data_IF_118498153605
#
_entry.id   IF_118498153605
#
_cell.length_a   1.000
_cell.length_b   1.000
_cell.length_c   1.000
_cell.angle_alpha   90.00
_cell.angle_beta   90.00
_cell.angle_gamma   90.00
#
_symmetry.space_group_name_H-M   'P 1'
#
loop_
_entity.id
_entity.type
_entity.pdbx_description
1 polymer ?
#
# COMPACT_ATOMS: atom_id res chain seq x y z
N UNK A 1 35.21 -67.20 -25.75
CA UNK A 1 34.07 -66.20 -26.47
C UNK A 1 33.07 -66.17 -26.06
N UNK A 2 32.36 -65.20 -25.06
CA UNK A 2 32.04 -64.85 -23.92
C UNK A 2 30.79 -63.61 -23.98
N UNK A 3 29.51 -64.41 -24.27
CA UNK A 3 28.56 -63.35 -25.13
C UNK A 3 27.61 -62.94 -23.59
N UNK A 4 28.19 -62.00 -22.99
CA UNK A 4 27.25 -61.34 -21.66
C UNK A 4 25.84 -60.93 -22.74
N UNK A 5 24.72 -61.19 -22.44
CA UNK A 5 23.35 -60.26 -22.63
C UNK A 5 22.87 -59.45 -22.02
N UNK A 6 23.26 -57.69 -22.32
CA UNK A 6 23.28 -56.99 -21.29
C UNK A 6 21.73 -56.55 -21.25
N UNK A 7 21.52 -56.33 -20.19
CA UNK A 7 20.39 -56.00 -19.33
C UNK A 7 20.00 -54.64 -19.76
N UNK A 8 18.84 -54.16 -20.59
CA UNK A 8 18.27 -53.10 -20.90
C UNK A 8 17.48 -52.37 -19.75
N UNK A 9 18.33 -51.43 -18.42
CA UNK A 9 17.52 -50.66 -17.51
C UNK A 9 17.29 -49.28 -17.99
N UNK A 10 15.84 -50.02 -17.92
CA UNK A 10 14.45 -48.88 -18.28
C UNK A 10 14.34 -48.27 -17.12
N UNK A 11 15.17 -46.66 -17.32
CA UNK A 11 15.08 -45.38 -16.91
C UNK A 11 13.64 -44.72 -16.51
N UNK A 12 12.81 -45.30 -15.89
CA UNK A 12 11.34 -44.76 -14.90
C UNK A 12 11.73 -43.77 -14.55
N UNK A 13 11.83 -42.62 -15.21
CA UNK A 13 11.98 -41.14 -14.73
C UNK A 13 10.48 -40.29 -13.94
N UNK A 14 10.01 -40.70 -12.63
CA UNK A 14 8.93 -39.89 -12.32
C UNK A 14 8.26 -38.53 -13.26
N UNK A 15 7.36 -38.84 -13.86
CA UNK A 15 6.75 -37.36 -14.49
C UNK A 15 6.45 -36.27 -13.34
N UNK A 16 7.68 -34.90 -13.23
CA UNK A 16 7.49 -34.09 -12.19
C UNK A 16 6.26 -33.25 -12.77
N UNK A 17 5.31 -33.51 -12.21
CA UNK A 17 4.18 -32.52 -11.83
C UNK A 17 4.19 -31.16 -11.70
N UNK A 18 4.95 -30.21 -12.80
CA UNK A 18 4.79 -28.57 -12.30
C UNK A 18 3.61 -27.97 -11.72
N UNK A 19 3.37 -28.04 -10.42
CA UNK A 19 3.16 -27.32 -9.78
C UNK A 19 3.76 -25.75 -10.08
N UNK A 20 2.63 -24.77 -10.75
CA UNK A 20 2.54 -23.27 -11.30
C UNK A 20 2.75 -22.73 -9.86
N UNK A 21 4.36 -22.84 -9.45
CA UNK A 21 4.29 -21.52 -8.13
C UNK A 21 3.42 -20.30 -8.46
N UNK A 22 2.55 -20.33 -7.31
CA UNK A 22 1.54 -19.40 -7.47
C UNK A 22 2.24 -18.47 -6.38
N UNK A 23 3.20 -18.59 -5.53
CA UNK A 23 3.91 -17.52 -4.53
C UNK A 23 4.54 -16.38 -5.01
N UNK A 24 3.50 -15.57 -5.47
CA UNK A 24 4.03 -14.30 -5.48
C UNK A 24 3.03 -13.28 -5.89
N UNK A 25 2.13 -12.96 -4.96
CA UNK A 25 0.89 -12.11 -5.06
C UNK A 25 0.26 -10.88 -4.01
N UNK A 26 0.94 -12.09 -3.00
CA UNK A 26 0.74 -11.33 -1.76
C UNK A 26 1.65 -11.47 0.01
N UNK A 27 2.74 -11.01 -0.33
CA UNK A 27 3.82 -11.03 1.11
C UNK A 27 3.62 -9.82 1.87
N UNK A 28 2.76 -8.89 1.52
CA UNK A 28 2.53 -7.39 1.67
C UNK A 28 0.68 -7.36 1.90
N UNK A 29 -0.20 -7.16 3.11
CA UNK A 29 -1.29 -7.09 3.34
C UNK A 29 -1.65 -5.58 2.95
N UNK A 30 -0.74 -5.72 1.95
CA UNK A 30 -1.97 -3.77 1.45
C UNK A 30 -2.62 -3.82 0.76
N UNK A 31 -4.07 -3.16 1.31
CA UNK A 31 -5.54 -2.79 -0.06
C UNK A 31 -4.70 -2.67 -1.30
N UNK A 32 -5.24 -2.99 -2.73
CA UNK A 32 -4.40 -3.39 -3.69
C UNK A 32 -3.41 -2.19 -4.01
N UNK A 33 -2.32 -2.04 -3.39
CA UNK A 33 -1.49 -1.21 -4.06
C UNK A 33 0.26 -1.44 -3.69
N UNK A 34 1.19 -1.35 -5.32
CA UNK A 34 1.99 -1.09 -5.10
C UNK A 34 3.05 -0.94 -6.52
N UNK A 35 2.37 0.14 -7.45
CA UNK A 35 3.13 1.00 -8.32
C UNK A 35 2.79 0.12 -9.72
N UNK A 36 2.72 1.01 -11.24
CA UNK A 36 3.30 2.42 -11.49
C UNK A 36 2.28 3.18 -11.29
N UNK A 37 2.72 4.70 -11.11
CA UNK A 37 2.57 5.89 -11.42
C UNK A 37 2.32 5.93 -12.95
N UNK A 38 1.30 5.98 -13.64
CA UNK A 38 1.02 6.52 -14.99
C UNK A 38 0.58 7.69 -15.16
N UNK A 39 1.03 8.89 -15.59
CA UNK A 39 0.40 10.34 -15.48
C UNK A 39 -0.47 10.10 -16.26
N UNK A 40 -1.90 11.09 -15.84
CA UNK A 40 -2.61 11.25 -15.83
C UNK A 40 -2.59 13.18 -16.43
N UNK A 41 -2.14 13.45 -17.40
CA UNK A 41 -1.92 15.21 -17.64
C UNK A 41 -3.66 15.60 -17.60
N UNK A 42 -3.87 16.22 -16.91
CA UNK A 42 -5.40 16.85 -16.74
C UNK A 42 -5.46 17.61 -17.90
N UNK A 43 -6.13 17.08 -19.10
CA UNK A 43 -7.06 17.76 -19.91
C UNK A 43 -8.19 18.43 -19.14
N UNK A 44 -8.82 19.47 -19.49
CA UNK A 44 -9.87 20.28 -18.90
C UNK A 44 -10.41 20.26 -20.36
N UNK A 45 -11.63 19.46 -20.20
CA UNK A 45 -13.02 20.00 -20.81
C UNK A 45 -13.87 21.06 -20.97
N UNK A 46 -14.72 21.43 -21.42
CA UNK A 46 -15.71 22.26 -21.16
C UNK A 46 -17.25 21.57 -20.50
N UNK A 47 -17.80 21.88 -19.38
CA UNK A 47 -18.64 21.65 -19.22
C UNK A 47 -19.86 22.51 -20.12
N UNK A 48 -20.95 21.85 -20.77
CA UNK A 48 -22.31 22.78 -21.33
C UNK A 48 -23.15 21.68 -21.07
N UNK A 49 -24.25 22.36 -20.86
CA UNK A 49 -25.81 22.11 -20.59
C UNK A 49 -26.32 21.01 -20.23
N UNK A 50 -26.79 20.77 -18.50
CA UNK A 50 -27.94 19.78 -18.30
C UNK A 50 -29.11 20.63 -17.77
N UNK A 51 -30.17 20.18 -18.80
CA UNK A 51 -31.77 20.55 -17.98
C UNK A 51 -32.31 20.42 -17.19
N UNK A 52 -33.11 20.51 -16.17
CA UNK A 52 -33.69 19.84 -14.63
C UNK A 52 -34.65 19.02 -15.14
N UNK A 53 -35.09 17.76 -14.26
CA UNK A 53 -36.18 17.27 -14.74
C UNK A 53 -37.24 17.25 -13.67
N UNK A 54 -38.36 17.32 -13.82
CA UNK A 54 -39.34 17.45 -13.00
C UNK A 54 -40.26 16.76 -11.44
N UNK A 55 -40.15 17.19 -10.54
CA UNK A 55 -39.78 16.99 -9.51
C UNK A 55 -41.56 16.61 -8.76
N UNK A 56 -41.24 14.84 -8.91
CA UNK A 56 -42.81 14.20 -8.19
C UNK A 56 -42.70 13.55 -6.64
N UNK A 57 -42.89 14.64 -5.70
CA UNK A 57 -43.00 13.98 -4.51
C UNK A 57 -43.48 12.86 -4.14
N UNK A 58 -42.91 12.02 -4.23
CA UNK A 58 -43.35 10.60 -3.42
C UNK A 58 -42.59 10.63 -1.52
N UNK A 59 -43.62 10.89 -0.71
CA UNK A 59 -43.01 10.57 0.83
C UNK A 59 -42.85 9.35 1.32
N UNK A 60 -41.83 8.59 1.20
CA UNK A 60 -41.43 7.73 1.69
C UNK A 60 -41.53 7.31 3.15
N UNK A 61 -42.54 6.89 4.26
CA UNK A 61 -42.20 6.72 5.08
C UNK A 61 -40.72 6.51 5.98
N UNK A 62 -39.73 7.22 6.45
CA UNK A 62 -38.75 6.80 6.68
C UNK A 62 -38.32 5.96 7.47
N UNK A 63 -37.97 5.09 7.31
CA UNK A 63 -37.94 3.52 7.81
C UNK A 63 -36.51 3.38 8.38
N UNK A 64 -36.66 3.55 9.97
CA UNK A 64 -35.45 3.59 10.97
C UNK A 64 -34.31 2.72 10.42
N UNK A 65 -33.43 3.42 10.36
CA UNK A 65 -32.38 2.61 9.87
C UNK A 65 -31.69 1.42 10.62
N UNK A 66 -31.31 0.39 9.83
CA UNK A 66 -31.15 -0.96 10.65
C UNK A 66 -29.67 -0.97 10.68
N UNK A 67 -29.24 -0.94 11.98
CA UNK A 67 -27.52 -1.22 12.53
C UNK A 67 -27.48 -2.20 12.13
N UNK A 68 -26.23 -2.25 10.66
CA UNK A 68 -25.51 -3.65 10.08
C UNK A 68 -25.01 -4.21 12.04
N UNK A 69 -25.11 -5.70 11.54
CA UNK A 69 -24.62 -6.31 12.14
C UNK A 69 -23.24 -6.20 12.71
N UNK A 70 -22.56 -5.94 14.03
CA UNK A 70 -20.70 -6.17 14.17
C UNK A 70 -20.58 -6.72 13.52
N UNK A 71 -18.71 -6.18 13.03
CA UNK A 71 -18.04 -6.94 11.71
C UNK A 71 -17.47 -8.39 12.98
N UNK A 72 -17.47 -9.43 12.25
CA UNK A 72 -16.83 -10.67 12.99
C UNK A 72 -15.28 -11.09 12.40
N UNK A 73 -14.20 -11.32 12.58
CA UNK A 73 -13.26 -11.63 12.15
C UNK A 73 -13.51 -13.37 11.57
N UNK A 74 -12.99 -13.17 9.88
CA UNK A 74 -13.67 -14.59 9.66
C UNK A 74 -12.68 -15.76 9.44
N UNK A 75 -11.57 -15.45 9.99
CA UNK A 75 -10.14 -15.72 9.79
C UNK A 75 -9.22 -15.23 10.82
N UNK A 76 -7.71 -16.41 11.06
CA UNK A 76 -6.92 -15.59 12.40
C UNK A 76 -6.04 -14.16 11.69
N UNK A 77 -6.28 -14.41 10.51
CA UNK A 77 -5.36 -13.09 9.96
C UNK A 77 -6.37 -11.88 10.09
N UNK A 78 -7.21 -11.52 9.77
CA UNK A 78 -8.24 -10.59 10.12
C UNK A 78 -8.17 -10.52 12.09
N UNK A 79 -8.87 -11.39 12.51
CA UNK A 79 -8.28 -11.28 14.25
C UNK A 79 -7.59 -10.49 14.74
N UNK A 80 -6.15 -10.89 13.95
CA UNK A 80 -4.88 -10.63 14.55
C UNK A 80 -4.72 -8.97 13.78
N UNK A 81 -5.22 -8.56 12.86
CA UNK A 81 -5.31 -7.05 12.59
C UNK A 81 -6.10 -6.39 12.97
N UNK A 82 -7.47 -7.16 13.70
CA UNK A 82 -8.27 -6.29 14.52
C UNK A 82 -7.44 -5.84 15.99
N UNK A 83 -6.96 -6.73 16.15
CA UNK A 83 -5.91 -6.28 17.93
C UNK A 83 -4.87 -6.07 17.49
N UNK A 84 -4.04 -5.84 16.68
CA UNK A 84 -2.69 -4.77 16.46
C UNK A 84 -3.45 -3.21 15.66
N UNK A 85 -4.53 -3.20 14.85
CA UNK A 85 -4.80 -1.70 14.85
C UNK A 85 -5.88 -1.33 15.42
N UNK A 86 -6.07 -1.88 16.60
CA UNK A 86 -7.58 -1.94 17.43
C UNK A 86 -8.73 -0.99 16.70
N UNK A 87 -9.07 -1.64 15.41
CA UNK A 87 -10.17 -1.46 14.51
C UNK A 87 -11.30 -1.55 15.14
N UNK A 88 -12.10 -0.42 15.33
CA UNK A 88 -13.55 -0.39 15.21
C UNK A 88 -14.37 -1.59 14.41
N UNK A 89 -15.35 -2.04 14.85
CA UNK A 89 -16.49 -2.94 14.02
C UNK A 89 -16.82 -2.07 12.83
N UNK A 90 -16.74 -0.73 12.67
CA UNK A 90 -17.15 -0.14 11.86
C UNK A 90 -16.16 0.17 10.80
N UNK A 91 -14.30 0.05 11.07
CA UNK A 91 -13.50 0.77 10.65
C UNK A 91 -13.22 -0.63 10.22
N UNK A 92 -13.23 -1.99 10.94
CA UNK A 92 -13.01 -3.15 10.45
C UNK A 92 -13.73 -3.63 9.13
N UNK A 93 -15.08 -3.32 9.23
CA UNK A 93 -15.85 -3.40 7.59
C UNK A 93 -15.02 -2.98 6.19
N UNK A 94 -14.47 -1.42 6.21
CA UNK A 94 -13.90 -0.85 5.89
C UNK A 94 -12.46 -1.31 5.42
N UNK A 95 -11.64 -2.03 6.43
CA UNK A 95 -10.29 -2.63 5.92
C UNK A 95 -10.39 -3.63 5.58
N UNK A 96 -10.92 -4.50 5.80
CA UNK A 96 -11.94 -6.31 5.30
C UNK A 96 -12.73 -6.33 3.85
N UNK A 97 -11.79 -6.92 3.02
CA UNK A 97 -12.76 -7.50 2.19
C UNK A 97 -14.36 -7.74 2.56
N UNK A 98 -15.45 -7.67 1.47
CA UNK A 98 -16.61 -8.22 1.75
C UNK A 98 -16.28 -9.30 1.24
N UNK A 99 -17.60 -10.01 1.17
CA UNK A 99 -17.76 -11.31 0.42
C UNK A 99 -17.64 -11.21 -1.22
N UNK A 100 -18.45 -10.23 -1.46
CA UNK A 100 -17.83 -9.39 -3.04
C UNK A 100 -16.66 -9.51 -2.97
N UNK A 101 -16.12 -8.44 -2.45
CA UNK A 101 -14.52 -8.72 -2.26
C UNK A 101 -13.69 -9.19 -1.80
N UNK A 102 -13.94 -11.00 -1.54
CA UNK A 102 -13.43 -12.28 -1.56
C UNK A 102 -13.17 -12.83 -2.93
N UNK A 103 -15.04 -12.36 -3.47
CA UNK A 103 -15.27 -13.17 -4.91
C UNK A 103 -14.30 -12.45 -6.18
N UNK A 104 -14.57 -10.90 -5.89
CA UNK A 104 -13.37 -10.48 -7.25
C UNK A 104 -12.19 -10.69 -6.82
N UNK A 105 -11.07 -10.45 -5.50
CA UNK A 105 -9.70 -11.08 -5.40
C UNK A 105 -9.58 -13.01 -6.03
N UNK A 106 -11.04 -13.48 -5.28
CA UNK A 106 -10.13 -14.89 -6.02
C UNK A 106 -10.68 -14.92 -7.48
N UNK A 107 -11.13 -13.79 -8.31
CA UNK A 107 -11.78 -14.14 -9.58
C UNK A 107 -12.62 -14.93 -9.64
N UNK A 108 -13.49 -15.16 -8.84
CA UNK A 108 -14.38 -15.92 -9.47
C UNK A 108 -15.71 -15.79 -10.04
N UNK A 109 -16.09 -16.75 -11.11
CA UNK A 109 -16.65 -16.33 -11.67
C UNK A 109 -18.30 -15.67 -11.33
N UNK A 110 -18.57 -14.67 -12.53
CA UNK A 110 -20.12 -14.08 -12.13
C UNK A 110 -21.16 -14.85 -12.22
N UNK A 111 -20.97 -16.20 -12.88
CA UNK A 111 -21.83 -17.12 -13.03
C UNK A 111 -22.02 -18.02 -12.05
N UNK A 112 -21.01 -18.19 -11.47
CA UNK A 112 -20.59 -19.37 -10.26
C UNK A 112 -21.55 -19.58 -8.96
N UNK A 113 -21.67 -20.82 -9.46
CA UNK A 113 -23.08 -21.14 -8.17
C UNK A 113 -22.77 -20.78 -6.27
N UNK A 114 -23.69 -20.85 -5.82
CA UNK A 114 -23.26 -20.17 -4.21
C UNK A 114 -22.19 -21.60 -3.44
N UNK A 115 -22.61 -22.71 -3.94
CA UNK A 115 -21.58 -23.70 -3.66
C UNK A 115 -20.25 -23.66 -3.67
N UNK A 116 -19.75 -23.24 -5.49
CA UNK A 116 -18.65 -22.50 -5.25
C UNK A 116 -17.94 -21.58 -4.78
N UNK A 117 -19.40 -20.01 -4.78
CA UNK A 117 -18.35 -18.71 -4.28
C UNK A 117 -18.29 -19.25 -2.45
N UNK A 118 -19.26 -20.19 -1.79
CA UNK A 118 -18.78 -20.73 -0.53
C UNK A 118 -17.30 -21.54 -0.45
N UNK A 119 -17.35 -22.12 -1.39
CA UNK A 119 -16.06 -23.05 -1.38
C UNK A 119 -14.66 -22.34 -1.53
N UNK A 120 -14.66 -21.08 -2.68
CA UNK A 120 -13.90 -20.30 -2.94
C UNK A 120 -13.60 -18.92 -1.54
N UNK A 121 -14.37 -18.81 -0.77
CA UNK A 121 -14.41 -18.04 0.10
C UNK A 121 -13.85 -18.62 1.41
N UNK A 122 -14.25 -20.26 1.96
CA UNK A 122 -13.22 -20.77 2.77
C UNK A 122 -12.06 -21.00 2.53
N UNK A 123 -11.60 -20.97 0.73
CA UNK A 123 -10.26 -21.09 0.43
C UNK A 123 -9.25 -19.72 0.59
N UNK A 124 -9.95 -19.18 0.64
CA UNK A 124 -9.29 -17.24 0.78
C UNK A 124 -9.09 -17.40 2.39
N UNK A 125 -9.62 -17.89 3.00
CA UNK A 125 -9.55 -17.50 4.63
C UNK A 125 -8.98 -18.77 5.04
N UNK A 126 -8.78 -19.66 4.87
CA UNK A 126 -7.51 -20.94 5.27
C UNK A 126 -6.40 -20.39 4.72
N UNK A 127 -6.00 -19.88 3.56
CA UNK A 127 -4.81 -19.23 2.89
C UNK A 127 -4.62 -18.21 3.81
N UNK A 128 -5.23 -17.08 4.26
CA UNK A 128 -5.53 -15.83 5.57
C UNK A 128 -4.32 -16.59 6.49
N UNK A 129 -5.18 -17.68 7.29
CA UNK A 129 -4.57 -18.06 8.08
C UNK A 129 -3.54 -18.74 8.00
N UNK A 130 -3.28 -19.61 7.30
CA UNK A 130 -2.10 -20.32 6.94
C UNK A 130 -1.32 -19.26 6.69
N UNK A 131 -1.03 -18.30 6.27
CA UNK A 131 0.07 -17.45 6.14
C UNK A 131 0.49 -16.51 7.47
N UNK A 132 -0.53 -16.39 8.47
CA UNK A 132 0.00 -15.92 9.60
C UNK A 132 0.75 -16.60 9.96
N UNK A 133 0.63 -18.05 10.29
CA UNK A 133 0.95 -18.80 11.37
C UNK A 133 2.78 -19.76 10.14
N UNK A 134 2.45 -19.52 9.33
CA UNK A 134 3.86 -20.00 8.12
C UNK A 134 4.91 -18.71 8.14
N UNK A 135 4.75 -18.02 8.99
CA UNK A 135 6.00 -16.88 8.52
C UNK A 135 6.07 -16.57 10.19
N UNK A 136 7.76 -16.79 10.34
CA UNK A 136 8.32 -16.99 11.35
C UNK A 136 8.37 -15.20 12.20
N UNK A 137 7.67 -14.73 11.07
CA UNK A 137 7.88 -12.97 12.01
C UNK A 137 6.13 -12.77 11.82
N UNK A 138 5.65 -11.59 12.42
CA UNK A 138 4.30 -11.71 11.94
C UNK A 138 3.99 -10.36 10.68
N UNK A 139 2.92 -10.26 10.42
CA UNK A 139 2.54 -9.75 8.96
C UNK A 139 3.25 -8.50 9.39
N UNK A 140 3.72 -7.75 8.66
CA UNK A 140 4.20 -5.69 8.60
C UNK A 140 2.98 -5.20 8.39
N UNK A 141 2.70 -4.07 8.99
CA UNK A 141 1.59 -3.30 8.47
C UNK A 141 2.66 -2.34 8.49
N UNK A 142 2.12 -1.69 6.83
CA UNK A 142 2.32 -0.79 5.85
C UNK A 142 1.88 0.41 6.34
N UNK A 143 2.08 1.37 6.48
CA UNK A 143 1.29 3.04 6.52
C UNK A 143 1.49 3.32 7.58
N UNK A 144 1.54 2.53 8.93
CA UNK A 144 1.28 2.32 10.52
C UNK A 144 1.81 3.27 10.61
N UNK A 145 1.39 4.80 11.06
CA UNK A 145 2.64 6.07 12.16
C UNK A 145 3.16 5.73 13.07
N UNK A 146 3.73 6.24 13.18
CA UNK A 146 4.50 5.58 14.45
C UNK A 146 4.44 6.12 15.89
N UNK A 147 4.28 5.47 16.75
CA UNK A 147 3.47 5.93 18.01
C UNK A 147 5.49 6.60 19.33
N UNK A 148 4.60 7.21 20.00
CA UNK A 148 5.85 8.06 20.72
C UNK A 148 6.83 7.18 20.72
N UNK A 149 8.27 7.54 21.07
CA UNK A 149 9.08 7.24 21.47
C UNK A 149 9.66 5.77 20.55
N UNK A 150 9.16 5.06 18.83
CA UNK A 150 9.71 4.25 18.44
C UNK A 150 11.13 5.17 17.76
N UNK A 151 11.58 4.24 17.52
CA UNK A 151 13.09 4.10 16.82
C UNK A 151 12.96 4.19 15.48
N UNK A 152 13.83 4.74 14.90
CA UNK A 152 13.79 5.27 13.27
C UNK A 152 13.25 6.11 12.99
N UNK A 153 13.13 6.94 13.94
CA UNK A 153 11.97 8.43 13.40
C UNK A 153 12.55 9.66 13.42
N UNK A 154 12.95 9.86 12.04
CA UNK A 154 13.66 11.22 11.73
C UNK A 154 12.56 12.40 11.53
N UNK A 155 13.34 13.92 12.11
CA UNK A 155 12.08 15.22 12.38
C UNK A 155 13.31 15.97 11.41
N UNK A 156 12.96 16.31 10.33
CA UNK A 156 13.47 17.37 9.62
C UNK A 156 12.37 18.95 9.66
N UNK A 157 13.27 19.65 10.32
CA UNK A 157 12.79 21.06 11.08
C UNK A 157 12.64 21.90 9.40
N UNK A 158 11.17 22.58 9.92
CA UNK A 158 10.71 23.63 8.78
C UNK A 158 11.38 24.69 9.30
N UNK A 159 12.29 25.37 8.24
CA UNK A 159 12.49 26.82 8.46
C UNK A 159 11.69 28.32 9.13
N UNK A 160 11.35 28.65 9.95
CA UNK A 160 10.47 29.65 10.56
C UNK A 160 8.83 28.96 10.39
N UNK A 161 8.72 28.02 10.34
CA UNK A 161 7.63 27.13 11.02
C UNK A 161 7.95 26.38 12.15
N UNK A 162 6.25 25.67 12.77
CA UNK A 162 6.28 24.88 14.01
C UNK A 162 6.20 23.56 13.28
N UNK A 163 6.30 23.53 12.44
CA UNK A 163 6.33 22.20 11.53
C UNK A 163 7.55 21.51 11.04
N UNK A 164 7.15 20.49 11.13
CA UNK A 164 8.47 19.24 10.57
C UNK A 164 7.98 18.57 9.66
N UNK A 165 8.75 18.07 8.51
CA UNK A 165 8.64 16.97 8.49
C UNK A 165 8.88 15.45 9.24
N UNK A 166 8.14 14.63 9.29
CA UNK A 166 8.40 13.24 9.80
C UNK A 166 8.47 12.16 9.27
N UNK A 167 9.45 11.08 9.02
CA UNK A 167 10.39 9.78 8.39
C UNK A 167 10.31 9.15 8.97
N UNK A 168 9.40 7.42 8.73
CA UNK A 168 9.58 6.85 9.33
C UNK A 168 9.79 5.65 8.90
N UNK A 169 10.56 4.18 8.42
CA UNK A 169 9.97 3.40 7.75
C UNK A 169 8.89 2.80 7.54
N UNK A 170 7.90 2.59 8.60
CA UNK A 170 6.35 2.43 8.31
C UNK A 170 6.00 0.88 7.37
N UNK A 171 6.97 0.23 7.56
CA UNK A 171 7.10 -1.15 7.30
C UNK A 171 7.53 -1.31 5.89
N UNK A 172 8.43 -0.30 4.91
CA UNK A 172 8.37 -0.03 3.79
C UNK A 172 10.61 -0.18 4.13
N UNK A 173 11.13 -0.86 4.91
CA UNK A 173 12.37 -0.57 4.78
C UNK A 173 12.91 -1.22 3.93
N UNK A 174 12.73 -2.32 3.29
CA UNK A 174 13.63 -3.58 2.60
C UNK A 174 13.31 -2.78 1.11
N UNK A 175 12.44 -1.84 0.73
CA UNK A 175 12.20 -1.63 -0.39
C UNK A 175 12.63 0.03 -0.77
N UNK A 176 13.94 0.34 0.47
CA UNK A 176 14.36 1.42 0.29
C UNK A 176 13.24 2.90 0.44
N UNK A 177 12.85 3.13 0.99
CA UNK A 177 11.42 3.97 1.16
C UNK A 177 10.90 4.15 2.53
N UNK A 178 11.06 5.90 2.72
CA UNK A 178 10.50 5.95 3.60
C UNK A 178 9.12 6.48 3.91
N UNK A 179 8.10 6.59 4.79
CA UNK A 179 6.73 7.18 5.02
C UNK A 179 7.39 8.58 4.99
N UNK A 180 6.91 9.76 4.87
CA UNK A 180 6.27 11.36 5.60
C UNK A 180 4.98 11.54 6.16
N UNK A 181 4.86 12.60 6.77
CA UNK A 181 3.92 13.65 6.96
C UNK A 181 4.63 14.85 7.94
N UNK A 182 3.87 15.49 7.76
CA UNK A 182 3.16 16.92 8.17
C UNK A 182 3.19 16.84 9.74
N UNK A 183 4.16 17.50 10.55
CA UNK A 183 3.95 17.40 12.52
C UNK A 183 4.30 18.87 12.57
N UNK A 184 3.59 18.57 13.77
CA UNK A 184 3.63 20.04 14.62
C UNK A 184 4.56 19.65 15.87
N UNK A 185 5.40 20.12 15.81
CA UNK A 185 6.47 19.73 16.98
C UNK A 185 6.10 20.20 18.15
N UNK A 186 5.16 21.20 18.54
CA UNK A 186 4.95 22.02 19.61
C UNK A 186 4.01 21.03 20.35
N UNK A 187 3.01 20.51 19.33
CA UNK A 187 1.72 19.98 19.95
C UNK A 187 1.99 18.30 19.70
N UNK A 188 3.02 17.86 19.31
CA UNK A 188 3.56 16.47 18.97
C UNK A 188 2.72 15.57 18.91
N UNK A 189 2.19 16.27 17.35
CA UNK A 189 1.08 15.24 16.41
C UNK A 189 1.14 15.79 14.74
N UNK A 190 0.85 14.79 14.44
CA UNK A 190 0.71 14.70 13.20
C UNK A 190 -0.37 15.40 12.32
N UNK A 191 0.30 16.46 11.70
CA UNK A 191 -1.13 17.46 10.64
C UNK A 191 -1.00 16.89 9.26
N UNK A 192 -2.64 16.71 8.43
CA UNK A 192 -2.40 17.04 7.22
C UNK A 192 -1.59 18.35 6.66
N UNK A 193 -1.48 18.14 5.20
CA UNK A 193 -0.80 18.94 4.75
C UNK A 193 -1.53 20.21 4.61
N UNK A 194 -0.71 21.25 4.62
CA UNK A 194 -0.84 22.70 4.70
C UNK A 194 -1.33 23.15 3.65
N UNK A 195 -2.38 23.91 3.87
CA UNK A 195 -2.58 25.13 2.63
C UNK A 195 -1.60 25.66 1.49
N UNK A 196 -1.49 25.12 0.27
CA UNK A 196 -0.69 25.44 -0.40
C UNK A 196 1.46 24.85 -0.55
N UNK A 197 1.20 24.14 0.83
CA UNK A 197 2.33 23.42 1.04
C UNK A 197 2.36 22.22 -0.25
N UNK A 198 3.71 22.05 -0.82
CA UNK A 198 4.05 21.25 -2.37
C UNK A 198 5.02 20.30 -1.91
N UNK A 199 5.41 19.29 -1.96
CA UNK A 199 6.65 18.55 -1.89
C UNK A 199 6.44 17.60 -3.21
N UNK A 200 7.83 17.96 -3.50
CA UNK A 200 8.48 17.49 -5.07
C UNK A 200 9.67 16.94 -4.77
N UNK A 201 9.69 15.53 -4.99
CA UNK A 201 11.13 14.73 -5.09
C UNK A 201 12.42 15.53 -6.52
N UNK A 202 13.26 15.86 -5.85
CA UNK A 202 14.68 16.47 -6.41
C UNK A 202 15.01 14.65 -7.76
N UNK A 203 14.64 14.78 -8.27
CA UNK A 203 15.76 14.26 -9.85
C UNK A 203 17.12 13.84 -9.59
N UNK A 204 17.67 12.79 -8.93
CA UNK A 204 18.94 12.21 -9.46
C UNK A 204 19.28 11.93 -10.38
N UNK A 205 20.33 12.09 -11.39
CA UNK A 205 21.10 11.26 -12.79
C UNK A 205 21.50 10.27 -12.14
N UNK A 206 21.09 9.30 -12.86
CA UNK A 206 20.64 7.98 -12.76
C UNK A 206 19.90 6.92 -11.63
N UNK A 207 19.20 7.83 -11.06
CA UNK A 207 18.27 7.02 -10.01
C UNK A 207 16.73 7.26 -10.27
N UNK A 208 15.92 6.43 -10.39
CA UNK A 208 14.57 6.68 -10.43
C UNK A 208 13.82 7.77 -9.17
N UNK A 209 13.18 8.56 -10.47
CA UNK A 209 12.37 9.48 -9.91
C UNK A 209 11.32 9.45 -10.27
N UNK A 210 10.31 9.76 -9.31
CA UNK A 210 8.98 10.05 -9.79
C UNK A 210 8.85 11.62 -10.02
N UNK A 211 9.04 12.02 -11.02
CA UNK A 211 9.20 13.35 -12.00
C UNK A 211 7.81 14.41 -10.88
N UNK A 212 6.84 13.94 -10.83
CA UNK A 212 5.49 15.05 -10.12
C UNK A 212 5.68 15.06 -8.71
N UNK A 213 5.11 16.11 -8.55
CA UNK A 213 4.47 16.15 -6.91
C UNK A 213 4.19 15.10 -6.01
N UNK A 214 4.34 14.65 -4.88
CA UNK A 214 4.22 13.51 -4.40
C UNK A 214 2.91 13.99 -3.78
N UNK A 215 1.78 12.78 -3.97
CA UNK A 215 0.70 12.78 -3.83
C UNK A 215 0.17 12.24 -2.43
N UNK A 216 -0.42 12.61 -2.08
CA UNK A 216 -0.69 11.61 -0.43
C UNK A 216 -1.56 10.54 -0.67
N UNK A 217 -1.35 8.96 -0.19
CA UNK A 217 -1.94 7.97 -0.02
C UNK A 217 -2.99 7.83 -0.24
N UNK A 218 -3.73 8.90 0.92
CA UNK A 218 -5.11 9.23 1.04
C UNK A 218 -5.81 9.42 -0.09
N UNK A 219 -4.93 10.64 -1.56
CA UNK A 219 -5.79 11.06 -2.29
C UNK A 219 -5.54 10.14 -3.31
N UNK A 220 -4.45 9.48 -3.36
CA UNK A 220 -4.06 8.40 -4.60
C UNK A 220 -4.73 7.30 -4.46
N UNK A 221 -5.50 6.64 -3.30
CA UNK A 221 -6.30 6.03 -2.79
C UNK A 221 -7.93 6.37 -3.88
N UNK A 222 -7.93 7.19 -2.85
CA UNK A 222 -9.06 7.62 -3.52
C UNK A 222 -9.51 7.81 -4.97
N UNK A 223 -8.62 8.37 -5.78
CA UNK A 223 -8.70 8.50 -7.17
C UNK A 223 -8.61 7.27 -8.11
N UNK A 224 -8.02 6.51 -7.19
CA UNK A 224 -7.42 5.05 -8.32
C UNK A 224 -9.32 4.48 -7.86
N UNK A 225 -9.64 4.08 -6.48
CA UNK A 225 -10.57 3.43 -5.83
C UNK A 225 -11.47 4.01 -5.80
N UNK A 226 -12.62 4.67 -6.72
CA UNK A 226 -13.73 5.47 -6.05
C UNK A 226 -14.45 4.64 -5.21
N UNK A 227 -14.97 3.31 -5.35
CA UNK A 227 -15.18 2.35 -4.53
C UNK A 227 -14.73 1.55 -3.54
N UNK A 228 -13.57 2.17 -3.06
CA UNK A 228 -12.58 1.62 -1.90
C UNK A 228 -13.56 2.25 -0.88
N UNK A 229 -13.27 1.69 0.10
CA UNK A 229 -14.09 1.80 1.08
C UNK A 229 -14.66 3.49 1.55
N UNK A 230 -15.86 3.43 2.57
CA UNK A 230 -15.90 4.36 3.23
C UNK A 230 -14.89 5.20 4.18
N UNK A 231 -13.68 3.61 4.66
CA UNK A 231 -12.58 3.98 5.33
C UNK A 231 -11.44 5.19 4.65
N UNK A 232 -11.43 5.00 3.51
CA UNK A 232 -10.59 5.39 2.58
C UNK A 232 -10.84 7.01 2.49
N UNK A 233 -12.80 7.37 2.46
CA UNK A 233 -13.09 8.50 2.15
C UNK A 233 -13.38 8.99 4.06
N UNK A 234 -13.61 8.07 5.06
CA UNK A 234 -13.50 8.91 6.38
C UNK A 234 -11.44 9.58 6.77
N UNK A 235 -11.34 8.72 6.68
CA UNK A 235 -9.69 9.24 6.96
C UNK A 235 -9.04 10.50 5.67
N UNK A 236 -9.73 10.27 4.44
CA UNK A 236 -9.89 11.97 3.71
C UNK A 236 -10.51 12.67 4.07
N UNK A 237 -9.59 14.10 5.12
CA UNK A 237 -9.71 15.07 5.67
C UNK A 237 -9.82 15.20 7.28
N UNK A 238 -9.64 13.51 7.98
CA UNK A 238 -9.35 13.48 9.10
C UNK A 238 -8.11 14.27 9.47
N UNK A 239 -8.14 14.67 10.50
CA UNK A 239 -6.71 15.86 10.20
C UNK A 239 -5.36 14.57 10.99
N UNK A 240 -4.19 15.51 10.42
CA UNK A 240 -2.82 14.25 10.77
C UNK A 240 -2.90 12.84 10.10
N UNK A 241 -4.31 12.35 9.20
CA UNK A 241 -3.98 11.57 8.26
C UNK A 241 -3.70 11.12 7.18
N UNK A 242 -2.66 12.39 7.04
CA UNK A 242 -2.10 12.27 5.58
C UNK A 242 -0.52 11.76 5.25
N UNK A 243 -0.36 10.99 4.55
CA UNK A 243 0.69 9.90 4.10
C UNK A 243 1.80 9.87 2.88
N UNK A 244 3.24 9.86 3.12
CA UNK A 244 3.41 10.42 1.36
C UNK A 244 4.67 9.08 1.49
N UNK A 245 5.00 9.10 0.31
CA UNK A 245 6.13 7.73 0.05
C UNK A 245 7.56 8.49 -0.74
N UNK A 246 8.83 8.43 -0.21
CA UNK A 246 10.16 8.49 -0.91
C UNK A 246 10.97 7.82 -0.78
N UNK A 247 11.76 7.73 -1.78
CA UNK A 247 13.04 6.72 -1.79
C UNK A 247 14.04 7.33 -0.95
N UNK A 248 14.90 6.19 -0.26
CA UNK A 248 16.42 6.96 0.71
C UNK A 248 17.20 7.24 -0.16
N UNK A 249 17.71 8.31 0.82
CA UNK A 249 18.76 9.08 -0.20
C UNK A 249 18.60 10.17 -1.29
N UNK A 250 16.96 10.29 -1.86
CA UNK A 250 16.82 11.05 -2.42
C UNK A 250 16.70 12.70 -1.79
N UNK A 251 16.74 13.37 -2.93
CA UNK A 251 16.38 15.08 -2.65
C UNK A 251 15.07 15.28 -2.57
N UNK A 252 14.64 16.32 -1.67
CA UNK A 252 13.01 16.45 -1.66
C UNK A 252 13.06 18.31 -1.62
N UNK A 253 12.33 19.00 -2.33
CA UNK A 253 11.90 20.08 -2.23
C UNK A 253 10.52 20.38 -1.50
N UNK A 254 10.57 21.48 -0.52
CA UNK A 254 9.28 21.83 0.19
C UNK A 254 8.50 23.21 -0.47
N UNK A 255 7.99 23.13 -1.21
CA UNK A 255 7.54 24.79 -1.62
C UNK A 255 6.14 25.14 -0.39
N UNK A 256 6.31 26.34 -0.13
CA UNK A 256 5.22 26.97 0.93
C UNK A 256 4.75 28.36 0.23
N UNK A 257 3.95 28.76 0.41
CA UNK A 257 3.03 30.22 0.00
C UNK A 257 3.97 31.03 0.67
N UNK A 258 4.61 31.98 0.00
CA UNK A 258 5.70 33.43 0.23
C UNK A 258 6.57 33.35 1.00
N UNK A 259 7.09 31.89 0.68
CA UNK A 259 8.44 31.67 1.53
C UNK A 259 8.87 30.89 0.28
N UNK A 260 10.70 31.05 0.65
CA UNK A 260 11.54 30.35 -0.44
C UNK A 260 11.76 28.83 -0.83
N UNK A 261 11.81 27.79 -1.69
CA UNK A 261 11.98 26.54 -1.43
C UNK A 261 12.50 25.98 -0.26
N UNK A 262 12.08 25.27 0.31
CA UNK A 262 12.92 24.48 1.44
C UNK A 262 13.72 22.94 0.73
N UNK A 263 14.92 22.65 1.03
CA UNK A 263 15.65 21.69 0.33
C UNK A 263 16.06 20.84 1.41
N UNK A 264 15.90 19.21 1.62
CA UNK A 264 15.99 18.50 2.79
C UNK A 264 16.48 17.20 1.95
N UNK A 265 17.37 16.27 2.15
CA UNK A 265 17.68 15.05 2.19
C UNK A 265 16.90 14.05 2.40
N UNK A 266 16.49 12.88 1.93
CA UNK A 266 16.19 12.03 2.98
C UNK A 266 16.96 10.71 2.91
N UNK A 267 17.02 10.57 4.66
CA UNK A 267 18.28 9.73 5.05
C UNK A 267 18.34 8.09 4.64
N UNK A 268 19.76 7.63 4.22
CA UNK A 268 19.98 6.51 3.76
C UNK A 268 19.96 5.69 5.30
N UNK A 269 19.43 3.97 5.16
CA UNK A 269 19.54 3.55 6.25
C UNK A 269 20.94 2.33 6.23
N UNK A 270 21.70 1.90 6.83
CA UNK A 270 23.36 1.83 6.91
C UNK A 270 22.44 0.03 6.08
N UNK A 271 22.96 -0.53 5.30
CA UNK A 271 22.24 -1.82 4.69
C UNK A 271 23.67 -2.93 5.08
N UNK A 272 22.69 -3.87 5.81
CA UNK A 272 23.71 -5.14 6.00
C UNK A 272 24.31 -5.51 4.61
N UNK A 273 25.53 -5.45 4.90
CA UNK A 273 26.59 -6.02 4.31
C UNK A 273 26.28 -7.37 3.70
N UNK A 274 26.34 -7.66 2.14
CA UNK A 274 25.56 -8.91 1.70
C UNK A 274 26.36 -9.65 1.80
N UNK A 275 27.16 -10.42 2.96
CA UNK A 275 28.39 -10.97 3.12
C UNK A 275 28.94 -12.18 2.29
N UNK A 276 29.67 -12.13 1.57
CA UNK A 276 30.06 -13.09 0.69
C UNK A 276 29.80 -12.59 -1.13
N UNK A 277 28.90 -11.38 -1.23
CA UNK A 277 28.20 -11.19 -2.43
C UNK A 277 29.17 -10.55 -2.97
N UNK A 278 30.17 -10.30 -4.06
CA UNK A 278 30.99 -9.51 -4.79
C UNK A 278 30.10 -9.16 -5.68
N UNK A 279 29.74 -7.85 -5.88
CA UNK A 279 29.61 -6.75 -6.99
C UNK A 279 30.39 -6.33 -8.06
N UNK A 280 30.20 -6.59 -9.20
CA UNK A 280 30.65 -6.35 -10.74
C UNK A 280 30.60 -4.82 -10.56
N UNK A 281 31.69 -4.42 -11.05
CA UNK A 281 31.82 -2.93 -10.91
C UNK A 281 31.76 -2.50 -12.63
N UNK A 282 30.91 -1.93 -12.47
CA UNK A 282 31.00 -1.15 -14.44
C UNK A 282 32.19 -0.67 -15.16
N UNK A 283 32.89 -1.77 -16.13
CA UNK A 283 33.91 -0.68 -16.44
C UNK A 283 33.61 0.59 -17.33
N UNK A 284 34.52 1.78 -17.05
CA UNK A 284 34.49 2.42 -18.26
C UNK A 284 34.88 2.17 -19.73
N UNK A 285 34.67 2.29 -20.35
CA UNK A 285 35.15 1.52 -21.66
C UNK A 285 35.63 3.36 -22.37
N UNK A 286 36.63 3.87 -22.24
CA UNK A 286 37.33 5.16 -22.40
C UNK A 286 36.61 5.30 -23.76
N UNK A 287 36.10 6.75 -23.74
CA UNK A 287 35.45 6.88 -25.16
C UNK A 287 37.50 7.75 -25.92
N UNK A 288 37.83 6.93 -26.95
CA UNK A 288 38.25 6.71 -27.92
C UNK A 288 38.30 8.03 -28.75
#
# INVERSE_FOLDING_TARGET
>A
MSDTHDAKHVDKRPTAVRFHNTASFLPYIVPPLLFPQMQRAKHTLPQDLVTPPSSSNSQSAARAPQRSPPFVARNDLEAYFLDVLHLSPEDAKLAFPSEAGIDLVMRTPTNASDAERSRRRQLYHTIASKKLHNTERKPVIIGKKPVAGELDVHLVDIPDDTLAIRLWAGGMADQGIYLLDFFNVVEDMPVNTPNGYILSPIPTPGQFCPVSQLVSWEESMSSRFPEATAATRLQRGAEGTDRYSIMEGMGCQLTRPNREPFYFLIPTRPRPNWGGVQFATARSVGAS
#
